data_IF_113937650553
#
_entry.id   IF_113937650553
#
_cell.length_a   1.000
_cell.length_b   1.000
_cell.length_c   1.000
_cell.angle_alpha   90.00
_cell.angle_beta   90.00
_cell.angle_gamma   90.00
#
_symmetry.space_group_name_H-M   'P 1'
#
loop_
_entity.id
_entity.type
_entity.pdbx_description
1 polymer ?
#
# COMPACT_ATOMS: atom_id res chain seq x y z
N UNK A 1 -8.89 -0.55 -17.42
CA UNK A 1 -8.37 -0.42 -16.80
C UNK A 1 -7.16 -0.06 -16.41
N UNK A 2 -5.78 1.22 -15.77
CA UNK A 2 -4.83 1.28 -16.30
C UNK A 2 -3.77 0.49 -15.17
N UNK A 3 -2.89 -0.65 -15.27
CA UNK A 3 -2.41 -1.51 -14.35
C UNK A 3 -1.32 -0.35 -14.18
N UNK A 4 -1.14 -0.43 -12.93
CA UNK A 4 0.01 0.14 -12.64
C UNK A 4 1.84 -0.28 -12.57
N UNK A 5 2.41 -0.35 -13.50
CA UNK A 5 3.57 -0.92 -13.20
C UNK A 5 4.71 -1.05 -12.73
N UNK A 6 4.94 0.60 -12.54
CA UNK A 6 6.39 0.93 -11.60
C UNK A 6 6.12 1.09 -10.51
N UNK A 7 6.56 0.09 -9.52
CA UNK A 7 6.80 -0.04 -7.84
C UNK A 7 8.25 0.18 -7.48
N UNK A 8 8.30 0.76 -6.52
CA UNK A 8 9.56 0.97 -5.74
C UNK A 8 9.35 1.31 -4.17
N UNK A 9 10.27 -0.04 -3.31
CA UNK A 9 10.50 0.02 -1.93
C UNK A 9 11.04 1.20 -1.43
N UNK A 10 9.72 2.37 -0.70
CA UNK A 10 9.90 3.37 -0.27
C UNK A 10 10.57 3.29 1.48
N UNK A 11 9.83 2.15 1.67
CA UNK A 11 10.36 2.14 3.83
C UNK A 11 9.88 0.63 3.53
N UNK A 12 10.78 -0.30 4.72
CA UNK A 12 10.19 -1.14 5.20
C UNK A 12 9.72 -0.80 6.67
N UNK A 13 9.03 -1.04 7.32
CA UNK A 13 8.94 -0.81 8.82
C UNK A 13 8.61 -1.91 9.35
N UNK A 14 8.47 -2.14 11.18
CA UNK A 14 8.30 -3.91 11.25
C UNK A 14 6.95 -3.94 11.37
N UNK A 15 5.77 -3.23 11.05
CA UNK A 15 4.39 -3.70 11.17
C UNK A 15 4.12 -3.73 9.06
N UNK A 16 4.53 -3.19 8.80
CA UNK A 16 4.34 -2.60 7.24
C UNK A 16 5.12 -2.40 6.58
N UNK A 17 5.13 -1.88 5.01
CA UNK A 17 5.88 -1.82 3.65
C UNK A 17 4.97 -0.37 3.16
N UNK A 18 6.16 0.22 2.97
CA UNK A 18 5.30 1.18 2.07
C UNK A 18 6.55 1.31 0.39
N UNK A 19 5.02 0.93 -0.39
CA UNK A 19 5.39 0.89 -1.77
C UNK A 19 5.28 2.48 -2.43
N UNK A 20 5.77 2.68 -3.41
CA UNK A 20 6.11 4.10 -4.28
C UNK A 20 5.31 3.72 -5.41
N UNK A 21 4.65 4.08 -5.46
CA UNK A 21 3.69 3.82 -7.21
C UNK A 21 3.79 4.42 -8.14
N UNK A 22 4.22 4.42 -9.46
CA UNK A 22 4.59 5.25 -10.42
C UNK A 22 5.09 6.48 -10.23
N UNK A 23 5.77 6.74 -8.85
CA UNK A 23 6.64 8.08 -8.71
C UNK A 23 5.45 8.96 -7.94
N UNK A 24 4.23 8.73 -7.72
CA UNK A 24 2.98 9.56 -7.56
C UNK A 24 1.96 9.11 -6.55
N UNK A 25 2.15 7.86 -5.86
CA UNK A 25 1.15 6.86 -5.05
C UNK A 25 2.04 6.46 -3.84
N UNK A 26 1.80 6.75 -2.81
CA UNK A 26 1.91 5.92 -1.73
C UNK A 26 1.42 4.61 -1.30
N UNK A 27 1.66 3.49 -1.20
CA UNK A 27 0.78 2.40 -0.79
C UNK A 27 1.43 2.03 0.00
N UNK A 28 1.07 1.74 1.57
CA UNK A 28 0.87 0.74 2.39
C UNK A 28 0.03 -0.46 2.53
N UNK A 29 1.02 -1.48 2.74
CA UNK A 29 0.98 -2.76 3.29
C UNK A 29 1.24 -3.07 4.55
N UNK A 30 -0.35 -3.09 5.25
CA UNK A 30 0.20 -3.78 6.70
C UNK A 30 -0.48 -5.70 6.30
N UNK A 31 0.47 -6.25 7.34
CA UNK A 31 0.14 -7.53 7.68
C UNK A 31 -0.53 -7.17 8.74
N UNK A 32 -2.06 -7.69 9.13
CA UNK A 32 -2.69 -7.76 10.15
C UNK A 32 -2.65 -9.00 10.89
N UNK A 33 -2.77 -10.19 9.88
CA UNK A 33 -2.93 -11.78 10.66
C UNK A 33 -2.56 -13.11 9.12
N UNK A 34 -2.51 -13.70 9.71
CA UNK A 34 -1.83 -14.29 8.58
C UNK A 34 -3.19 -14.41 7.11
N UNK A 35 -2.81 -14.65 6.44
CA UNK A 35 -3.69 -13.94 5.21
C UNK A 35 -4.60 -12.54 5.12
N UNK A 36 -4.20 -11.63 6.28
CA UNK A 36 -4.86 -10.55 6.37
C UNK A 36 -4.13 -9.49 6.43
N UNK A 37 -4.36 -8.77 5.22
CA UNK A 37 -3.90 -7.36 4.54
C UNK A 37 -4.54 -6.48 4.38
N UNK A 38 -4.04 -4.96 5.52
CA UNK A 38 -4.75 -3.82 4.67
C UNK A 38 -4.01 -2.92 3.91
N UNK A 39 -4.57 -2.68 2.59
CA UNK A 39 -4.26 -1.73 1.83
C UNK A 39 -4.34 -0.30 1.47
N UNK A 40 -3.44 0.75 1.83
CA UNK A 40 -4.02 1.99 2.12
C UNK A 40 -3.14 2.62 1.06
N UNK A 41 -4.20 3.06 -0.35
CA UNK A 41 -3.52 3.73 -1.43
C UNK A 41 -3.82 5.43 -0.59
N UNK A 42 -1.91 6.63 -0.91
CA UNK A 42 -2.30 7.36 -0.47
C UNK A 42 -1.99 8.47 -1.63
N UNK A 43 -2.73 9.10 -2.10
CA UNK A 43 -2.47 10.05 -3.80
C UNK A 43 -2.14 11.31 -3.07
N UNK A 44 -0.78 11.21 -2.86
CA UNK A 44 0.39 12.20 -2.72
C UNK A 44 1.42 11.50 -2.44
N UNK A 45 2.92 12.67 -2.38
CA UNK A 45 3.68 12.34 -2.11
C UNK A 45 3.96 12.29 -0.28
N UNK A 46 4.99 10.85 -0.13
CA UNK A 46 5.11 10.56 1.15
C UNK A 46 6.10 11.90 2.03
N UNK A 47 4.79 12.77 2.37
CA UNK A 47 5.51 14.08 3.06
C UNK A 47 4.58 15.31 2.61
N UNK A 48 3.52 15.08 2.42
CA UNK A 48 2.81 16.20 1.97
C UNK A 48 1.71 15.80 3.19
N UNK A 49 1.27 17.00 4.37
CA UNK A 49 0.49 16.42 5.88
C UNK A 49 -1.05 16.71 4.89
N UNK A 50 -1.38 15.61 5.65
CA UNK A 50 -2.81 14.83 5.46
C UNK A 50 -4.08 15.81 5.51
N UNK A 51 -4.19 16.56 4.72
CA UNK A 51 -5.09 17.52 4.65
C UNK A 51 -5.73 17.24 3.29
N UNK A 52 -6.24 16.42 2.96
CA UNK A 52 -7.28 16.17 1.46
C UNK A 52 -6.74 15.45 0.63
N UNK A 53 -6.04 14.64 1.10
CA UNK A 53 -5.64 13.25 0.15
C UNK A 53 -7.09 12.46 0.71
N UNK A 54 -7.23 11.64 -0.73
CA UNK A 54 -8.87 10.85 -0.63
C UNK A 54 -7.93 9.38 -0.31
N UNK A 55 -7.56 9.13 0.99
CA UNK A 55 -6.67 7.58 1.84
C UNK A 55 -8.29 6.74 1.32
N UNK A 56 -7.51 5.95 0.31
CA UNK A 56 -8.60 4.61 -0.16
C UNK A 56 -8.14 3.25 0.83
N UNK A 57 -8.86 2.81 1.82
CA UNK A 57 -7.96 1.77 2.37
C UNK A 57 -9.22 0.46 2.09
N UNK A 58 -8.72 -0.61 2.00
CA UNK A 58 -9.43 -1.58 1.49
C UNK A 58 -8.59 -2.82 2.12
N UNK A 59 -9.11 -4.03 2.70
CA UNK A 59 -9.05 -5.44 3.54
C UNK A 59 -8.95 -5.98 2.51
N UNK A 60 -7.55 -6.65 2.21
CA UNK A 60 -7.25 -7.97 1.33
C UNK A 60 -7.13 -9.22 1.76
N UNK A 61 -8.04 -10.42 1.21
CA UNK A 61 -7.03 -11.43 1.72
C UNK A 61 -6.31 -11.86 1.62
N UNK A 62 -5.41 -12.34 1.66
CA UNK A 62 -4.26 -13.84 0.77
C UNK A 62 -5.02 -14.82 0.46
N UNK A 63 -4.88 -15.06 -0.95
CA UNK A 63 -4.79 -16.90 -1.39
C UNK A 63 -4.23 -18.06 -0.81
N UNK A 64 -4.51 -18.68 0.27
CA UNK A 64 -3.88 -19.68 0.52
C UNK A 64 -2.59 -20.40 -0.08
N UNK A 65 -1.63 -20.55 -0.30
CA UNK A 65 -0.81 -21.50 -1.30
C UNK A 65 -0.95 -22.76 -0.92
N UNK A 66 -1.57 -23.83 -1.75
CA UNK A 66 -1.97 -25.29 -1.84
C UNK A 66 -0.75 -25.45 -1.20
N UNK A 67 -0.80 -26.19 -0.05
CA UNK A 67 0.14 -26.99 0.80
C UNK A 67 1.00 -28.51 -0.07
#
# INVERSE_FOLDING_TARGET
MKTLKHWSLHQQLKHHVELTVDGQHTLCLYVLEENLFRVLLNAGPAGAGSHGASLRSRMCRGKAAPG
#
